data_IF_837385431639
#
_entry.id   IF_837385431639
#
_cell.length_a   1.000
_cell.length_b   1.000
_cell.length_c   1.000
_cell.angle_alpha   90.00
_cell.angle_beta   90.00
_cell.angle_gamma   90.00
#
_symmetry.space_group_name_H-M   'P 1'
#
loop_
_entity.id
_entity.type
_entity.pdbx_description
1 polymer ?
#
# COMPACT_ATOMS: atom_id res chain seq x y z
N UNK A 1 1.21 -16.31 -30.63
CA UNK A 1 2.51 -16.89 -30.90
C UNK A 1 3.28 -16.62 -32.30
N UNK A 2 2.84 -15.95 -33.28
CA UNK A 2 3.33 -15.91 -34.19
C UNK A 2 4.52 -14.25 -33.91
N UNK A 3 3.98 -13.72 -33.36
CA UNK A 3 4.85 -12.13 -33.08
C UNK A 3 5.81 -12.31 -31.96
N UNK A 4 6.11 -13.61 -31.72
CA UNK A 4 6.92 -14.30 -30.30
C UNK A 4 8.29 -14.37 -30.82
N UNK A 5 9.50 -13.78 -30.61
CA UNK A 5 10.64 -14.19 -31.01
C UNK A 5 10.92 -15.72 -30.30
N UNK A 6 12.12 -16.24 -30.97
CA UNK A 6 12.75 -17.71 -30.45
C UNK A 6 12.58 -18.15 -29.14
N UNK A 7 13.05 -17.15 -28.15
CA UNK A 7 13.35 -17.27 -26.63
C UNK A 7 11.99 -17.36 -26.03
N UNK A 8 10.85 -16.62 -26.24
CA UNK A 8 9.52 -16.30 -26.19
C UNK A 8 8.52 -17.48 -26.70
N UNK A 9 8.90 -17.92 -27.39
CA UNK A 9 7.83 -19.33 -28.15
C UNK A 9 8.75 -20.58 -27.54
N UNK A 10 9.92 -20.99 -26.87
CA UNK A 10 10.62 -21.69 -26.08
C UNK A 10 9.66 -21.60 -24.84
N UNK A 11 9.63 -20.55 -23.98
CA UNK A 11 9.09 -20.01 -22.34
C UNK A 11 7.69 -20.39 -22.89
N UNK A 12 6.81 -20.06 -23.66
CA UNK A 12 5.69 -20.27 -23.93
C UNK A 12 5.18 -21.67 -24.27
N UNK A 13 5.75 -22.67 -24.97
CA UNK A 13 6.05 -23.92 -25.02
C UNK A 13 6.37 -24.69 -23.72
N UNK A 14 7.26 -24.34 -23.10
CA UNK A 14 7.64 -24.41 -21.36
C UNK A 14 6.32 -24.55 -20.63
N UNK A 15 5.70 -23.48 -20.39
CA UNK A 15 4.26 -23.19 -19.51
C UNK A 15 3.13 -23.72 -20.00
N UNK A 16 3.43 -23.83 -21.03
CA UNK A 16 1.98 -24.54 -21.77
C UNK A 16 2.11 -26.27 -21.74
N UNK A 17 3.19 -26.86 -21.67
CA UNK A 17 3.74 -27.84 -20.86
C UNK A 17 3.21 -28.54 -19.73
N UNK A 18 3.57 -27.26 -18.53
CA UNK A 18 3.76 -27.28 -17.12
C UNK A 18 2.15 -27.04 -17.36
N UNK A 19 1.73 -26.64 -17.76
CA UNK A 19 -0.04 -26.30 -17.33
C UNK A 19 -0.63 -27.47 -17.54
N UNK A 20 -0.10 -28.34 -18.67
CA UNK A 20 -1.27 -29.84 -18.83
C UNK A 20 -0.86 -30.68 -18.24
N UNK A 21 0.39 -30.44 -17.22
CA UNK A 21 0.82 -31.55 -16.20
C UNK A 21 0.29 -31.68 -15.06
N UNK A 22 -0.74 -30.09 -14.81
CA UNK A 22 -0.99 -29.80 -13.49
C UNK A 22 -2.44 -30.27 -13.82
N UNK A 23 -3.09 -30.19 -14.96
CA UNK A 23 -4.10 -30.34 -14.73
C UNK A 23 -4.98 -32.03 -14.81
N UNK A 24 -3.56 -32.65 -15.54
CA UNK A 24 -3.54 -34.05 -14.97
C UNK A 24 -3.29 -34.42 -13.59
N UNK A 25 -2.92 -34.26 -12.69
CA UNK A 25 -3.05 -34.13 -11.12
C UNK A 25 -3.74 -33.94 -10.75
N UNK A 26 -4.33 -32.71 -10.64
CA UNK A 26 -5.84 -32.57 -10.46
C UNK A 26 -7.14 -33.50 -10.80
N UNK A 27 -7.03 -34.18 -11.94
CA UNK A 27 -8.02 -35.15 -12.02
C UNK A 27 -7.82 -36.48 -11.71
N UNK A 28 -6.72 -36.30 -10.83
CA UNK A 28 -6.41 -38.28 -10.14
C UNK A 28 -6.37 -38.09 -8.75
N UNK A 29 -6.51 -37.14 -8.25
CA UNK A 29 -6.50 -36.65 -6.53
C UNK A 29 -8.36 -36.89 -6.25
N UNK A 30 -9.47 -36.56 -7.54
CA UNK A 30 -10.57 -36.69 -6.91
C UNK A 30 -11.46 -37.91 -6.68
N UNK A 31 -10.84 -38.67 -6.73
CA UNK A 31 -11.44 -40.31 -7.27
C UNK A 31 -10.70 -41.50 -5.50
N UNK A 32 -10.05 -40.82 -4.58
CA UNK A 32 -10.53 -41.84 -3.30
C UNK A 32 -10.51 -41.23 -2.03
N UNK A 33 -11.68 -40.75 -1.24
CA UNK A 33 -11.62 -41.00 0.08
C UNK A 33 -13.06 -40.94 0.16
N UNK A 34 -13.92 -41.85 0.54
CA UNK A 34 -14.93 -42.28 1.26
C UNK A 34 -14.70 -43.26 2.17
N UNK A 35 -15.00 -43.17 3.34
CA UNK A 35 -15.33 -44.01 3.83
C UNK A 35 -14.76 -44.23 5.57
N UNK A 36 -15.52 -43.44 6.33
CA UNK A 36 -16.36 -43.72 7.82
C UNK A 36 -15.45 -43.95 9.01
N UNK A 37 -16.57 -43.41 9.89
CA UNK A 37 -16.53 -42.88 11.24
C UNK A 37 -16.30 -43.43 12.16
N UNK A 38 -15.60 -42.95 13.39
CA UNK A 38 -16.54 -43.07 14.52
C UNK A 38 -16.01 -44.98 15.74
N UNK A 39 -16.32 -44.58 17.04
CA UNK A 39 -15.18 -43.67 18.12
C UNK A 39 -14.75 -44.91 19.17
N UNK A 40 -13.91 -44.45 20.07
CA UNK A 40 -14.29 -45.04 21.19
C UNK A 40 -12.83 -43.96 21.79
N UNK A 41 -13.58 -44.12 23.34
CA UNK A 41 -12.78 -43.72 24.93
C UNK A 41 -11.46 -44.04 25.56
N UNK A 42 -11.25 -43.22 25.49
CA UNK A 42 -10.33 -43.28 27.40
C UNK A 42 -10.25 -42.34 27.59
N UNK A 43 -10.70 -41.88 28.99
CA UNK A 43 -9.81 -40.95 30.27
C UNK A 43 -8.53 -41.50 30.60
N UNK A 44 -7.41 -40.25 30.93
CA UNK A 44 -6.82 -40.48 31.94
C UNK A 44 -6.33 -39.08 32.56
N UNK A 45 -6.41 -39.07 33.81
CA UNK A 45 -5.72 -37.74 34.98
C UNK A 45 -4.26 -37.52 34.71
N UNK A 46 -4.04 -36.77 35.09
CA UNK A 46 -2.97 -36.67 35.73
C UNK A 46 -2.78 -35.07 36.18
N UNK A 47 -2.43 -34.22 36.78
CA UNK A 47 -2.86 -33.63 37.77
C UNK A 47 -0.81 -32.67 37.52
N UNK A 48 -0.62 -31.74 37.85
CA UNK A 48 0.61 -31.28 37.64
C UNK A 48 0.83 -29.46 38.24
N UNK A 49 0.69 -29.28 39.65
CA UNK A 49 1.51 -27.95 40.64
C UNK A 49 1.40 -27.31 40.00
N UNK A 50 0.90 -26.02 39.93
CA UNK A 50 2.04 -24.53 39.73
C UNK A 50 2.38 -24.30 41.53
N UNK A 51 3.81 -23.88 41.35
CA UNK A 51 4.56 -23.37 42.53
C UNK A 51 3.91 -22.27 42.75
N UNK A 52 3.90 -21.55 44.18
CA UNK A 52 3.04 -20.95 45.43
C UNK A 52 4.46 -19.71 45.57
N UNK A 53 3.72 -18.64 45.34
CA UNK A 53 4.77 -17.67 46.03
C UNK A 53 4.45 -17.50 47.27
N UNK A 54 5.43 -17.11 48.05
CA UNK A 54 5.32 -17.38 49.81
C UNK A 54 4.84 -15.76 50.02
N UNK A 55 3.70 -15.57 51.31
CA UNK A 55 3.01 -14.55 51.93
C UNK A 55 4.08 -13.76 52.60
N UNK A 56 3.82 -12.60 52.74
CA UNK A 56 4.12 -11.33 54.11
C UNK A 56 4.15 -12.43 55.42
N UNK A 57 4.74 -12.47 56.61
CA UNK A 57 4.63 -12.46 57.74
C UNK A 57 4.66 -11.51 58.33
N UNK A 58 3.96 -11.04 59.25
CA UNK A 58 3.71 -10.57 60.63
C UNK A 58 4.11 -10.91 61.57
N UNK A 59 5.33 -10.42 62.21
CA UNK A 59 5.32 -10.72 63.72
C UNK A 59 5.40 -9.70 65.02
N UNK A 60 4.56 -9.58 65.73
CA UNK A 60 4.53 -8.48 67.03
C UNK A 60 5.82 -8.29 67.95
N UNK A 61 5.67 -6.98 68.32
CA UNK A 61 5.72 -7.12 69.84
C UNK A 61 6.26 -7.82 70.57
N UNK A 62 7.60 -6.75 71.20
CA UNK A 62 8.06 -7.11 72.17
C UNK A 62 8.91 -5.93 72.96
N UNK A 63 8.42 -5.14 74.04
CA UNK A 63 8.65 -4.22 75.04
C UNK A 63 9.98 -4.53 76.17
N UNK A 64 11.17 -3.57 76.09
CA UNK A 64 11.73 -3.37 77.11
C UNK A 64 12.49 -1.94 77.28
N UNK A 65 11.89 -1.34 78.66
CA UNK A 65 12.46 -0.41 78.71
C UNK A 65 14.10 0.03 79.62
N UNK A 66 14.75 0.96 79.03
CA UNK A 66 15.19 1.45 80.42
C UNK A 66 16.20 2.35 79.93
N UNK A 67 15.97 3.52 80.60
CA UNK A 67 16.75 4.73 81.19
C UNK A 67 17.99 5.47 80.84
N UNK A 68 17.85 6.50 80.56
CA UNK A 68 18.57 7.89 81.21
C UNK A 68 19.82 7.96 80.23
N UNK A 69 19.91 9.55 79.67
CA UNK A 69 20.41 10.48 80.12
C UNK A 69 20.59 11.65 79.20
N UNK A 70 19.93 12.87 79.85
CA UNK A 70 20.03 14.37 79.02
C UNK A 70 21.02 14.46 78.26
N UNK A 71 21.07 15.19 76.94
CA UNK A 71 22.02 16.44 76.46
C UNK A 71 21.10 16.76 75.79
N UNK A 72 21.04 17.99 75.73
CA UNK A 72 20.16 19.33 75.05
C UNK A 72 21.07 19.75 73.89
N UNK A 73 20.84 19.45 72.96
CA UNK A 73 21.26 19.98 71.60
C UNK A 73 19.76 20.82 70.80
N UNK A 74 20.39 21.96 71.18
CA UNK A 74 19.62 23.24 70.37
C UNK A 74 19.59 23.10 68.71
N UNK A 75 17.66 22.43 68.50
CA UNK A 75 17.37 22.14 66.94
C UNK A 75 17.17 23.11 66.59
N UNK A 76 18.32 23.89 65.89
CA UNK A 76 17.41 25.20 64.79
C UNK A 76 16.70 24.64 63.72
N UNK A 77 15.33 25.13 64.05
CA UNK A 77 14.33 24.82 63.33
C UNK A 77 14.28 25.43 61.67
N UNK A 78 14.90 24.63 60.87
CA UNK A 78 14.85 25.37 59.08
C UNK A 78 13.45 25.19 58.91
N UNK A 79 12.62 26.42 59.15
CA UNK A 79 11.21 26.52 58.54
C UNK A 79 12.03 26.56 57.12
N UNK A 80 11.21 25.17 56.71
CA UNK A 80 11.18 25.07 54.97
C UNK A 80 10.01 25.86 54.60
N UNK A 81 10.69 27.37 54.04
CA UNK A 81 9.55 28.22 53.69
C UNK A 81 8.80 27.43 52.43
N UNK A 82 7.32 27.43 52.29
CA UNK A 82 6.39 26.93 51.68
C UNK A 82 6.91 27.48 50.07
N UNK A 83 7.09 25.98 49.62
CA UNK A 83 7.08 26.56 47.78
C UNK A 83 6.07 26.89 47.26
N UNK A 84 6.09 28.35 47.17
CA UNK A 84 4.62 28.77 46.02
C UNK A 84 5.05 28.60 44.92
N UNK A 85 4.55 27.31 44.81
CA UNK A 85 3.64 27.13 43.34
C UNK A 85 3.21 27.91 42.46
N UNK A 86 3.94 28.98 41.62
CA UNK A 86 3.48 29.83 41.08
C UNK A 86 1.96 29.35 39.97
N UNK A 87 0.99 30.08 40.41
CA UNK A 87 -0.21 29.47 39.80
C UNK A 87 -0.18 29.81 38.36
N UNK A 88 -0.12 28.97 37.50
CA UNK A 88 0.06 28.84 36.13
C UNK A 88 -1.14 29.59 35.75
N UNK A 89 -0.98 30.53 34.72
CA UNK A 89 -1.81 31.62 34.47
C UNK A 89 -2.42 30.08 32.67
N UNK A 90 -3.66 29.98 32.65
CA UNK A 90 -4.17 29.11 31.87
C UNK A 90 -4.11 29.72 30.61
N UNK A 91 -4.68 30.70 30.38
CA UNK A 91 -4.60 31.60 29.30
C UNK A 91 -3.34 32.30 28.86
N UNK A 92 -2.42 32.05 29.46
CA UNK A 92 -1.02 32.71 28.97
C UNK A 92 -0.54 30.93 28.72
N UNK A 93 -0.60 29.92 29.40
CA UNK A 93 -0.53 28.17 28.35
C UNK A 93 -0.86 28.45 27.04
N UNK A 94 -2.29 28.31 27.35
CA UNK A 94 -3.31 28.53 25.72
C UNK A 94 -2.47 29.44 24.98
N UNK A 95 -2.20 30.27 24.96
CA UNK A 95 -1.42 31.41 24.14
C UNK A 95 -0.15 31.14 23.76
N UNK A 96 0.62 30.19 24.52
CA UNK A 96 2.02 29.91 23.94
C UNK A 96 1.93 28.73 23.45
N UNK A 97 0.95 27.94 23.70
CA UNK A 97 0.07 26.66 22.69
C UNK A 97 0.16 27.21 21.44
N UNK A 98 -0.66 28.02 21.50
CA UNK A 98 -1.37 28.01 19.96
C UNK A 98 -0.23 28.74 19.29
N UNK A 99 0.86 29.98 19.94
CA UNK A 99 1.94 30.23 18.90
C UNK A 99 2.60 29.19 18.46
N UNK A 100 3.14 28.16 19.42
CA UNK A 100 3.54 26.81 19.36
C UNK A 100 3.20 26.15 18.12
N UNK A 101 1.20 25.78 17.86
CA UNK A 101 0.99 25.10 16.48
C UNK A 101 1.10 26.05 15.47
N UNK A 102 0.21 26.78 15.53
CA UNK A 102 1.45 28.44 14.27
C UNK A 102 3.14 27.93 14.33
N UNK A 103 3.77 28.22 14.56
CA UNK A 103 5.19 27.59 14.36
C UNK A 103 5.47 26.33 13.28
N UNK A 104 4.21 25.24 14.18
CA UNK A 104 4.31 24.09 13.20
C UNK A 104 3.77 24.07 12.07
N UNK A 105 2.64 24.80 11.96
CA UNK A 105 1.68 24.79 10.84
C UNK A 105 2.63 25.66 9.72
N UNK A 106 3.61 26.72 10.50
CA UNK A 106 3.98 27.79 9.18
C UNK A 106 5.58 27.02 8.90
N UNK A 107 6.09 25.49 9.69
CA UNK A 107 7.16 25.17 9.36
C UNK A 107 6.50 24.06 8.22
N UNK A 108 5.50 23.33 8.61
CA UNK A 108 5.07 22.55 7.54
C UNK A 108 5.02 23.20 6.24
N UNK A 109 3.86 24.21 6.09
CA UNK A 109 3.68 25.29 4.84
C UNK A 109 5.17 24.82 3.87
N UNK A 110 5.81 25.74 4.80
CA UNK A 110 7.73 26.21 4.46
C UNK A 110 7.95 24.87 3.66
N UNK A 111 8.45 23.41 4.44
CA UNK A 111 8.29 22.69 3.45
C UNK A 111 7.81 22.47 2.55
N UNK A 112 6.35 21.92 2.50
CA UNK A 112 5.12 21.80 1.27
C UNK A 112 5.94 22.89 -0.11
N UNK A 113 6.11 23.93 0.42
CA UNK A 113 6.42 25.09 -0.54
C UNK A 113 7.62 25.05 -1.09
N UNK A 114 8.74 24.62 -0.32
CA UNK A 114 9.98 24.00 -0.73
C UNK A 114 9.93 22.53 -2.02
N UNK A 115 9.00 22.06 -1.68
CA UNK A 115 9.00 20.65 -1.98
C UNK A 115 8.45 20.77 -3.23
N UNK A 116 7.38 21.94 -3.67
CA UNK A 116 6.20 22.44 -4.99
C UNK A 116 7.50 22.75 -5.72
N UNK A 117 8.70 23.36 -4.98
CA UNK A 117 9.92 23.89 -5.80
C UNK A 117 10.65 23.09 -6.48
N UNK A 118 10.52 22.18 -6.23
CA UNK A 118 11.52 20.54 -6.86
C UNK A 118 11.50 20.93 -8.14
N UNK A 119 12.63 21.19 -8.95
CA UNK A 119 12.41 20.66 -10.57
C UNK A 119 12.99 19.72 -11.02
N UNK A 120 12.39 18.66 -12.22
CA UNK A 120 12.59 17.52 -12.59
C UNK A 120 13.98 17.37 -13.30
N UNK A 121 15.04 16.52 -12.99
CA UNK A 121 16.32 16.17 -13.49
C UNK A 121 15.88 16.34 -14.95
N UNK A 122 16.93 16.96 -15.63
CA UNK A 122 17.22 17.07 -17.18
C UNK A 122 15.82 18.43 -17.71
N UNK A 123 15.23 19.16 -16.62
CA UNK A 123 14.35 19.97 -17.48
C UNK A 123 12.63 19.64 -17.69
N UNK A 124 12.40 18.51 -17.60
CA UNK A 124 11.34 17.79 -18.03
C UNK A 124 10.43 19.02 -17.71
N UNK A 125 9.31 19.61 -18.05
CA UNK A 125 7.59 19.82 -17.46
C UNK A 125 7.32 18.59 -16.84
N UNK A 126 6.17 19.85 -15.80
CA UNK A 126 5.41 18.76 -14.86
C UNK A 126 4.63 18.36 -15.77
N UNK A 127 4.03 16.83 -15.80
CA UNK A 127 2.59 16.41 -16.56
C UNK A 127 1.60 17.12 -16.64
N UNK A 128 1.18 18.22 -17.47
CA UNK A 128 -0.33 18.14 -17.88
C UNK A 128 -1.33 17.35 -16.72
N UNK A 129 -1.99 18.81 -16.39
CA UNK A 129 -3.38 17.72 -15.82
C UNK A 129 -4.25 17.23 -16.76
N UNK A 130 -4.79 15.81 -16.81
CA UNK A 130 -5.09 15.50 -17.48
C UNK A 130 -6.75 16.12 -17.90
N UNK A 131 -7.54 15.68 -18.45
CA UNK A 131 -8.94 15.98 -18.36
C UNK A 131 -9.50 14.78 -17.49
N UNK A 132 -10.10 15.07 -16.17
CA UNK A 132 -10.60 14.12 -15.85
C UNK A 132 -11.97 14.51 -15.31
N UNK A 133 -12.80 13.38 -15.19
CA UNK A 133 -14.61 14.14 -14.76
C UNK A 133 -14.51 13.20 -13.35
N UNK A 134 -14.43 13.43 -12.86
CA UNK A 134 -14.13 13.33 -11.03
C UNK A 134 -15.65 12.96 -10.88
N UNK A 135 -16.27 11.92 -10.11
CA UNK A 135 -17.62 11.47 -9.36
C UNK A 135 -17.33 11.48 -7.73
N UNK A 136 -18.28 11.87 -7.36
CA UNK A 136 -18.06 11.80 -5.67
C UNK A 136 -18.46 10.20 -5.43
N UNK A 137 -17.81 9.39 -4.61
CA UNK A 137 -18.25 8.49 -4.16
C UNK A 137 -19.63 8.49 -3.02
N UNK A 138 -19.99 7.36 -2.86
CA UNK A 138 -21.41 7.30 -2.10
C UNK A 138 -20.74 7.31 -0.65
N UNK A 139 -20.12 7.02 -0.35
CA UNK A 139 -18.79 7.24 1.45
C UNK A 139 -17.36 7.60 1.60
N UNK A 140 -16.99 8.79 1.70
CA UNK A 140 -15.69 9.05 1.45
C UNK A 140 -15.26 9.43 0.00
N UNK A 141 -13.99 9.49 -0.30
CA UNK A 141 -13.49 9.65 -1.52
C UNK A 141 -12.68 8.98 -1.91
N UNK A 142 -12.94 8.47 -3.10
CA UNK A 142 -12.27 7.75 -4.08
C UNK A 142 -11.08 8.71 -4.98
N UNK A 143 -9.57 7.82 -4.89
CA UNK A 143 -8.56 8.60 -5.51
C UNK A 143 -8.13 7.21 -6.40
N UNK A 144 -7.95 7.36 -7.96
CA UNK A 144 -7.05 6.65 -8.74
C UNK A 144 -5.85 7.11 -8.57
N UNK A 145 -5.25 5.90 -8.28
CA UNK A 145 -3.82 5.95 -8.13
C UNK A 145 -2.92 4.90 -8.97
N UNK A 146 -2.53 5.91 -9.92
CA UNK A 146 -2.13 4.89 -11.62
C UNK A 146 -0.15 4.72 -11.29
N UNK A 147 0.50 3.90 -11.00
CA UNK A 147 2.02 3.58 -11.71
C UNK A 147 2.13 3.48 -12.86
N UNK A 148 2.93 4.05 -13.73
CA UNK A 148 2.95 4.12 -14.92
C UNK A 148 4.62 3.66 -14.88
N UNK A 149 5.37 2.52 -16.19
CA UNK A 149 6.37 2.97 -16.80
C UNK A 149 6.91 3.67 -17.22
N UNK A 150 5.95 4.71 -18.06
CA UNK A 150 6.48 5.63 -18.67
C UNK A 150 7.07 6.76 -17.94
N UNK A 151 7.80 7.61 -18.88
CA UNK A 151 8.17 9.01 -18.00
C UNK A 151 6.98 10.16 -18.24
N UNK A 152 6.64 10.36 -17.07
CA UNK A 152 5.56 11.83 -17.22
C UNK A 152 6.02 12.65 -17.51
N UNK A 153 5.25 13.28 -19.02
CA UNK A 153 5.25 14.59 -20.05
C UNK A 153 6.61 13.47 -21.06
N UNK A 154 6.66 13.00 -21.44
CA UNK A 154 7.46 11.92 -22.79
C UNK A 154 5.82 11.44 -23.54
N UNK A 155 5.76 12.24 -24.84
CA UNK A 155 4.79 11.61 -26.03
C UNK A 155 4.69 10.06 -25.81
N UNK A 156 4.40 9.07 -24.69
CA UNK A 156 4.69 7.51 -24.83
C UNK A 156 3.23 7.09 -25.14
N UNK A 157 2.68 6.91 -26.59
CA UNK A 157 1.54 6.35 -26.69
C UNK A 157 1.40 4.75 -26.25
N UNK A 158 2.91 4.35 -26.39
CA UNK A 158 2.79 2.83 -25.42
C UNK A 158 2.74 2.68 -24.17
N UNK A 159 2.86 3.67 -23.40
CA UNK A 159 3.26 3.75 -21.92
C UNK A 159 1.45 2.75 -21.30
N UNK A 160 2.06 1.94 -20.84
CA UNK A 160 1.19 1.12 -19.70
C UNK A 160 1.24 1.59 -18.04
N UNK A 161 0.46 0.84 -17.54
CA UNK A 161 0.22 1.11 -16.18
C UNK A 161 0.19 -0.58 -15.72
N UNK A 162 1.38 -0.29 -14.74
CA UNK A 162 2.02 -1.63 -13.87
C UNK A 162 0.96 -1.67 -12.06
N UNK A 163 0.61 -0.32 -12.12
CA UNK A 163 -0.30 -0.59 -11.06
C UNK A 163 -1.67 0.13 -10.98
N UNK A 164 -2.89 -0.27 -10.25
CA UNK A 164 -3.51 0.46 -10.74
C UNK A 164 -4.69 -0.11 -9.52
N UNK A 165 -4.65 0.94 -8.84
CA UNK A 165 -5.18 1.53 -7.78
C UNK A 165 -6.14 2.57 -7.10
N UNK A 166 -7.40 1.74 -6.41
CA UNK A 166 -8.45 2.98 -5.75
C UNK A 166 -8.31 2.79 -3.89
N UNK A 167 -7.82 3.92 -3.58
CA UNK A 167 -7.37 4.66 -2.53
C UNK A 167 -9.02 5.47 -1.66
N UNK A 168 -10.11 4.56 -0.87
CA UNK A 168 -11.29 5.32 -0.43
C UNK A 168 -10.73 6.09 0.76
N UNK A 169 -11.06 7.07 1.31
CA UNK A 169 -10.57 7.82 2.50
C UNK A 169 -11.63 9.23 2.94
N UNK A 170 -11.52 9.11 3.97
CA UNK A 170 -12.80 10.69 4.61
C UNK A 170 -14.14 9.63 4.74
N UNK A 171 -14.06 8.49 4.81
CA UNK A 171 -15.20 7.40 5.08
C UNK A 171 -16.04 7.31 6.18
N UNK A 172 -17.11 7.18 6.72
CA UNK A 172 -17.76 6.94 7.92
C UNK A 172 -16.81 5.99 8.61
N UNK A 173 -16.52 5.15 8.09
CA UNK A 173 -15.49 4.04 9.21
C UNK A 173 -14.29 4.33 9.45
N UNK A 174 -13.79 5.55 9.38
CA UNK A 174 -12.68 6.54 9.65
C UNK A 174 -11.58 5.31 9.59
N UNK A 175 -11.45 4.38 8.37
CA UNK A 175 -10.20 3.62 7.93
C UNK A 175 -9.87 4.06 6.31
N UNK A 176 -8.80 3.97 6.42
CA UNK A 176 -8.64 3.72 4.85
C UNK A 176 -8.88 2.37 3.88
N UNK A 177 -8.97 2.58 3.06
CA UNK A 177 -9.53 1.53 2.15
C UNK A 177 -8.83 1.74 0.85
N UNK A 178 -8.39 0.24 0.87
CA UNK A 178 -7.32 0.06 -0.56
C UNK A 178 -7.69 -1.02 -1.43
N UNK A 179 -8.07 -1.13 -3.14
CA UNK A 179 -8.60 -1.61 -3.71
C UNK A 179 -7.27 -1.41 -5.06
N UNK A 180 -6.88 -3.03 -4.95
CA UNK A 180 -5.62 -3.14 -6.35
C UNK A 180 -6.27 -3.87 -7.08
N UNK A 181 -6.05 -3.11 -8.44
CA UNK A 181 -6.79 -4.15 -9.83
C UNK A 181 -5.82 -4.97 -10.68
N UNK A 182 -5.57 -6.06 -10.51
CA UNK A 182 -4.60 -6.71 -11.46
C UNK A 182 -4.95 -6.33 -12.91
N UNK A 183 -3.43 -5.49 -13.49
CA UNK A 183 -3.65 -5.41 -14.85
C UNK A 183 -3.99 -6.24 -15.57
N UNK A 184 -3.96 -7.49 -15.61
CA UNK A 184 -4.25 -8.57 -16.57
C UNK A 184 -6.06 -8.88 -16.96
N UNK A 185 -6.52 -8.57 -15.71
CA UNK A 185 -8.14 -8.63 -15.77
C UNK A 185 -8.67 -8.10 -16.84
N UNK A 186 -9.33 -9.09 -17.25
CA UNK A 186 -10.12 -8.67 -18.67
C UNK A 186 -11.75 -8.24 -18.23
N UNK A 187 -11.67 -7.39 -18.81
CA UNK A 187 -12.79 -6.30 -19.06
C UNK A 187 -13.72 -5.58 -19.96
N UNK A 188 -14.48 -5.26 -19.96
CA UNK A 188 -15.09 -4.23 -21.33
C UNK A 188 -14.33 -2.60 -21.82
N UNK A 189 -14.00 -2.51 -22.66
CA UNK A 189 -13.58 -1.13 -22.99
C UNK A 189 -14.52 -0.39 -23.91
N UNK A 190 -15.37 0.52 -23.90
CA UNK A 190 -16.98 0.57 -24.65
C UNK A 190 -15.97 1.47 -25.73
N UNK A 191 -16.54 0.78 -26.93
CA UNK A 191 -15.56 0.99 -28.72
C UNK A 191 -14.29 0.72 -29.13
N UNK A 192 -13.85 -0.22 -27.79
CA UNK A 192 -12.87 -0.91 -28.35
C UNK A 192 -13.13 -2.81 -28.34
N UNK A 193 -13.78 -3.52 -27.34
CA UNK A 193 -13.88 -4.60 -27.20
C UNK A 193 -15.15 -4.98 -28.00
N UNK A 194 -15.19 -6.33 -28.29
CA UNK A 194 -16.53 -7.02 -29.04
C UNK A 194 -17.84 -6.29 -28.74
N UNK A 195 -18.79 -5.36 -29.36
CA UNK A 195 -19.72 -4.72 -28.59
C UNK A 195 -21.09 -5.52 -29.36
N UNK A 196 -21.11 -6.70 -29.98
CA UNK A 196 -21.81 -7.58 -30.44
C UNK A 196 -21.87 -8.92 -29.45
N UNK A 197 -21.49 -8.75 -28.42
CA UNK A 197 -21.34 -9.88 -27.13
C UNK A 197 -22.70 -9.37 -26.43
N UNK A 198 -22.99 -10.27 -25.31
CA UNK A 198 -23.91 -10.28 -24.24
C UNK A 198 -22.57 -9.75 -23.31
N UNK A 199 -23.11 -8.99 -21.86
CA UNK A 199 -22.16 -8.91 -20.96
C UNK A 199 -21.73 -9.98 -20.20
N UNK A 200 -22.22 -11.37 -20.24
CA UNK A 200 -22.13 -12.61 -20.09
C UNK A 200 -21.32 -13.34 -20.55
N UNK A 201 -20.65 -12.75 -21.56
CA UNK A 201 -19.97 -13.89 -22.81
C UNK A 201 -18.20 -13.71 -22.17
N UNK A 202 -17.41 -14.34 -22.68
CA UNK A 202 -16.06 -14.14 -22.55
C UNK A 202 -15.51 -13.69 -23.25
N UNK A 203 -16.39 -13.47 -24.56
CA UNK A 203 -15.98 -12.66 -25.17
C UNK A 203 -15.87 -10.50 -25.32
N UNK A 204 -17.11 -10.54 -24.38
CA UNK A 204 -17.51 -9.35 -24.09
C UNK A 204 -16.30 -8.69 -23.42
N UNK A 205 -15.69 -9.30 -22.51
CA UNK A 205 -14.56 -9.22 -21.50
C UNK A 205 -12.89 -9.53 -21.81
N UNK A 206 -12.99 -9.05 -23.65
CA UNK A 206 -11.86 -8.95 -23.75
C UNK A 206 -10.88 -7.74 -24.09
N UNK A 207 -10.21 -7.01 -23.34
CA UNK A 207 -9.61 -6.43 -22.88
C UNK A 207 -8.98 -6.53 -21.84
N UNK A 208 -7.71 -6.04 -21.63
CA UNK A 208 -6.56 -6.31 -19.92
C UNK A 208 -7.03 -4.56 -19.77
N UNK A 209 -7.24 -4.52 -18.37
CA UNK A 209 -7.22 -3.24 -17.56
C UNK A 209 -6.25 -2.21 -17.88
N UNK A 210 -5.08 -2.54 -17.82
CA UNK A 210 -4.23 -2.27 -18.50
C UNK A 210 -4.02 -1.29 -20.20
N UNK A 211 -4.41 -2.03 -20.53
CA UNK A 211 -4.64 -1.48 -21.99
C UNK A 211 -5.35 -0.09 -22.22
N UNK A 212 -6.75 0.07 -21.23
CA UNK A 212 -7.47 1.57 -20.64
C UNK A 212 -6.61 2.33 -20.97
N UNK A 213 -5.55 2.73 -20.22
CA UNK A 213 -4.53 3.84 -19.99
C UNK A 213 -3.90 3.93 -21.38
N UNK A 214 -3.64 2.56 -21.67
CA UNK A 214 -2.80 2.76 -23.10
C UNK A 214 -3.68 3.70 -24.10
N UNK A 215 -5.14 3.05 -24.71
CA UNK A 215 -6.20 3.72 -25.31
C UNK A 215 -6.36 4.57 -25.02
N UNK A 216 -6.57 5.02 -23.91
CA UNK A 216 -7.04 6.93 -23.26
C UNK A 216 -5.63 7.67 -23.56
N UNK A 217 -4.18 7.31 -23.41
CA UNK A 217 -3.32 7.93 -24.18
C UNK A 217 -3.03 8.40 -25.98
N UNK A 218 -3.70 7.37 -26.20
CA UNK A 218 -3.62 7.64 -27.92
C UNK A 218 -4.87 8.33 -28.13
N UNK A 219 -6.21 8.53 -27.43
CA UNK A 219 -7.26 9.54 -27.70
C UNK A 219 -7.22 10.93 -26.92
N UNK A 220 -6.16 11.49 -26.89
CA UNK A 220 -5.98 12.89 -26.51
C UNK A 220 -5.35 13.28 -25.17
N UNK A 221 -4.06 12.19 -25.22
CA UNK A 221 -3.44 11.94 -23.13
C UNK A 221 -4.59 12.00 -22.48
N UNK A 222 -5.57 10.95 -22.54
CA UNK A 222 -6.82 10.71 -21.38
C UNK A 222 -6.63 9.50 -20.71
N UNK A 223 -5.42 8.90 -20.80
CA UNK A 223 -5.34 8.16 -19.79
C UNK A 223 -5.42 7.29 -18.88
N UNK A 224 -5.74 8.77 -17.81
CA UNK A 224 -6.47 8.01 -16.47
C UNK A 224 -7.90 8.65 -16.31
N UNK A 225 -8.43 8.86 -17.43
CA UNK A 225 -10.09 9.24 -17.83
C UNK A 225 -10.21 7.78 -17.95
N UNK A 226 -9.71 7.32 -19.05
CA UNK A 226 -10.20 6.09 -19.50
C UNK A 226 -10.03 4.73 -18.32
N UNK A 227 -8.87 4.55 -17.90
CA UNK A 227 -8.84 3.92 -16.78
C UNK A 227 -10.39 3.86 -15.23
N UNK A 228 -10.52 5.47 -15.09
CA UNK A 228 -11.74 5.44 -14.35
C UNK A 228 -13.20 5.10 -15.17
N UNK A 229 -13.12 5.47 -16.67
CA UNK A 229 -14.35 5.05 -17.25
C UNK A 229 -14.56 3.66 -16.97
N UNK A 230 -12.80 3.21 -17.61
CA UNK A 230 -13.21 1.21 -17.34
C UNK A 230 -13.86 1.03 -15.92
N UNK A 231 -13.09 1.25 -14.78
CA UNK A 231 -13.42 1.04 -13.30
C UNK A 231 -14.74 1.29 -12.96
N UNK A 232 -15.74 2.23 -13.76
CA UNK A 232 -17.16 2.86 -13.71
C UNK A 232 -17.93 1.71 -14.09
N UNK A 233 -17.63 1.62 -15.66
CA UNK A 233 -17.90 0.57 -16.19
C UNK A 233 -18.37 -0.54 -15.94
N UNK A 234 -17.15 -1.29 -15.65
CA UNK A 234 -17.22 -2.82 -15.16
C UNK A 234 -17.29 -2.85 -13.59
N UNK A 235 -16.62 -2.22 -12.98
CA UNK A 235 -17.04 -2.29 -11.45
C UNK A 235 -17.27 -0.98 -10.70
N UNK A 236 -18.20 -0.46 -11.47
CA UNK A 236 -19.86 0.39 -10.77
C UNK A 236 -18.70 1.99 -9.83
N UNK A 237 -17.54 1.88 -9.78
CA UNK A 237 -16.77 2.72 -9.11
C UNK A 237 -16.85 3.89 -9.04
N UNK A 238 -17.45 5.09 -8.63
CA UNK A 238 -17.33 6.32 -8.55
C UNK A 238 -15.95 6.81 -8.23
N UNK A 239 -15.06 7.51 -9.09
CA UNK A 239 -13.91 8.08 -8.68
C UNK A 239 -13.61 9.62 -8.62
N UNK A 240 -12.94 10.67 -8.05
CA UNK A 240 -13.02 11.57 -8.09
C UNK A 240 -11.61 12.55 -8.69
N UNK A 241 -10.68 11.76 -7.78
CA UNK A 241 -9.40 12.49 -8.37
C UNK A 241 -8.27 11.13 -8.94
N UNK A 242 -7.57 11.74 -9.39
CA UNK A 242 -6.57 10.62 -9.89
C UNK A 242 -5.25 11.17 -9.26
N UNK A 243 -4.11 10.29 -9.25
CA UNK A 243 -2.54 10.74 -9.47
C UNK A 243 -1.65 9.90 -10.18
N UNK A 244 -1.48 9.92 -10.93
CA UNK A 244 -0.55 9.45 -11.39
C UNK A 244 1.39 9.36 -11.47
N UNK A 245 1.78 8.17 -10.96
CA UNK A 245 3.12 8.37 -10.25
C UNK A 245 3.68 7.46 -11.08
N UNK A 246 5.44 7.86 -11.62
CA UNK A 246 6.28 7.32 -12.29
C UNK A 246 7.32 6.83 -11.34
N UNK A 247 8.11 6.01 -11.48
CA UNK A 247 9.17 5.24 -10.63
C UNK A 247 9.99 6.63 -10.02
N UNK A 248 10.43 7.80 -10.52
CA UNK A 248 11.39 8.54 -10.09
C UNK A 248 10.47 9.11 -9.02
N UNK A 249 9.31 9.69 -9.43
CA UNK A 249 8.21 10.12 -8.63
C UNK A 249 8.48 9.52 -6.97
N UNK A 250 7.78 8.16 -7.28
CA UNK A 250 7.94 7.68 -6.13
C UNK A 250 9.36 7.19 -5.37
N UNK A 251 10.64 7.33 -6.11
CA UNK A 251 11.74 6.77 -5.42
C UNK A 251 11.89 8.47 -4.72
N UNK A 252 11.88 9.28 -5.02
CA UNK A 252 12.45 10.80 -4.64
C UNK A 252 11.15 11.34 -3.38
N UNK A 253 10.05 11.11 -3.38
CA UNK A 253 9.35 10.78 -2.56
C UNK A 253 9.24 10.16 -0.80
N UNK A 254 10.09 8.67 -1.22
CA UNK A 254 9.73 8.20 -0.15
C UNK A 254 11.40 8.26 0.83
N UNK A 255 12.42 8.57 -0.41
CA UNK A 255 13.86 9.45 0.01
C UNK A 255 13.68 10.63 0.58
N UNK A 256 12.66 11.13 0.30
CA UNK A 256 12.19 12.81 1.13
C UNK A 256 11.48 12.34 2.45
N UNK A 257 10.76 11.48 2.59
CA UNK A 257 9.73 11.56 3.10
C UNK A 257 10.43 10.47 4.72
N UNK A 258 11.26 9.61 4.28
CA UNK A 258 12.03 8.79 5.04
C UNK A 258 13.90 8.75 4.50
N UNK A 259 14.49 10.18 5.35
CA UNK A 259 16.02 10.01 4.88
C UNK A 259 16.90 8.80 5.26
N UNK A 260 16.26 7.54 5.86
CA UNK A 260 16.77 6.80 6.96
C UNK A 260 16.33 5.24 6.23
N UNK A 261 15.66 5.35 4.94
CA UNK A 261 14.63 4.44 4.20
C UNK A 261 13.58 3.71 4.92
N UNK A 262 12.72 3.40 4.46
CA UNK A 262 11.73 2.65 4.95
C UNK A 262 12.13 1.03 5.49
N UNK A 263 11.56 1.19 6.51
CA UNK A 263 12.13 0.11 7.57
C UNK A 263 10.65 -1.60 6.89
N UNK A 264 11.25 -2.36 6.43
CA UNK A 264 10.83 -3.44 5.70
C UNK A 264 11.14 -4.63 6.26
N UNK A 265 10.10 -5.77 6.09
CA UNK A 265 10.45 -7.14 6.22
C UNK A 265 10.11 -7.77 4.64
N UNK A 266 11.59 -7.80 3.91
CA UNK A 266 11.17 -7.98 2.49
C UNK A 266 10.92 -9.69 2.48
N UNK A 267 10.30 -9.99 1.59
CA UNK A 267 9.54 -11.36 1.50
C UNK A 267 9.28 -11.60 -0.19
N UNK A 268 10.02 -12.53 -0.37
CA UNK A 268 9.56 -13.23 -2.10
C UNK A 268 9.23 -14.73 -1.47
N UNK A 269 8.52 -15.03 -2.49
CA UNK A 269 8.09 -16.35 -2.36
C UNK A 269 9.31 -17.21 -3.02
N UNK A 270 8.78 -18.63 -3.11
CA UNK A 270 10.27 -19.43 -3.82
C UNK A 270 10.41 -18.88 -5.49
N UNK A 271 11.45 -19.68 -6.02
CA UNK A 271 11.81 -19.01 -7.40
C UNK A 271 12.44 -20.56 -7.67
N UNK A 272 11.82 -21.30 -8.70
CA UNK A 272 11.60 -22.66 -9.09
C UNK A 272 11.65 -23.71 -8.02
N UNK A 273 10.28 -23.47 -7.06
CA UNK A 273 10.29 -24.34 -5.77
C UNK A 273 10.93 -24.17 -4.61
N UNK A 274 12.02 -23.94 -4.95
CA UNK A 274 13.21 -23.19 -3.47
C UNK A 274 13.51 -22.04 -2.95
N UNK A 275 13.04 -21.88 -1.62
CA UNK A 275 13.17 -21.02 -0.53
C UNK A 275 14.71 -19.93 -0.88
N UNK A 276 14.59 -18.76 -1.00
CA UNK A 276 15.81 -18.08 -1.64
C UNK A 276 15.87 -16.91 -0.18
N UNK A 277 16.98 -16.67 0.13
CA UNK A 277 17.58 -15.39 1.03
C UNK A 277 18.18 -14.68 0.01
N UNK A 278 17.97 -14.18 -1.03
CA UNK A 278 18.41 -13.15 -1.09
C UNK A 278 17.76 -12.94 -2.76
N UNK A 279 17.62 -12.53 -3.74
CA UNK A 279 17.03 -11.87 -4.70
C UNK A 279 17.43 -10.95 -5.69
N UNK A 280 18.13 -11.12 -7.20
CA UNK A 280 18.05 -10.25 -7.76
C UNK A 280 17.01 -9.49 -8.64
N UNK A 281 16.79 -8.08 -8.42
CA UNK A 281 16.03 -7.65 -9.28
C UNK A 281 15.95 -6.82 -9.95
N UNK A 282 15.36 -6.35 -11.30
CA UNK A 282 15.66 -5.58 -12.22
C UNK A 282 16.27 -3.84 -11.48
N UNK A 283 16.98 -3.17 -11.77
CA UNK A 283 17.12 -1.47 -11.18
C UNK A 283 16.94 -0.56 -12.22
N UNK A 284 15.98 -0.57 -13.05
CA UNK A 284 15.42 0.25 -13.95
C UNK A 284 15.62 1.83 -13.90
N UNK A 285 15.85 2.94 -12.56
CA UNK A 285 16.16 3.71 -12.27
C UNK A 285 17.89 4.20 -12.76
N UNK A 286 18.53 3.24 -12.59
CA UNK A 286 20.27 3.35 -12.81
C UNK A 286 20.11 2.66 -14.62
N UNK A 287 19.23 2.26 -15.38
CA UNK A 287 19.36 1.89 -16.93
C UNK A 287 20.16 2.78 -17.13
N UNK A 288 20.93 2.27 -18.49
CA UNK A 288 22.26 2.75 -19.09
C UNK A 288 22.36 2.23 -20.53
N UNK A 289 21.59 2.88 -21.30
CA UNK A 289 22.31 2.68 -23.12
C UNK A 289 20.96 1.55 -22.80
N UNK A 290 19.95 1.35 -22.51
CA UNK A 290 19.04 0.70 -22.79
C UNK A 290 19.11 -0.85 -22.05
N UNK A 291 20.10 -0.73 -20.99
CA UNK A 291 20.21 -2.15 -20.04
C UNK A 291 20.32 -2.06 -18.99
N UNK A 292 19.42 -2.62 -18.41
CA UNK A 292 18.88 -2.43 -16.44
C UNK A 292 19.75 -3.65 -16.16
N UNK A 293 20.76 -3.16 -15.24
CA UNK A 293 21.38 -3.54 -14.37
C UNK A 293 20.19 -4.09 -13.27
N UNK A 294 21.03 -5.38 -12.44
CA UNK A 294 20.56 -5.68 -11.17
C UNK A 294 20.80 -5.18 -10.01
N UNK A 295 19.94 -5.59 -8.68
CA UNK A 295 20.32 -5.08 -7.82
C UNK A 295 19.94 -6.12 -6.72
N UNK A 296 20.71 -7.05 -5.98
CA UNK A 296 20.29 -7.49 -4.58
C UNK A 296 19.63 -7.45 -3.87
N UNK A 297 18.78 -7.67 -3.45
CA UNK A 297 17.79 -7.53 -1.82
C UNK A 297 17.78 -8.91 -1.28
N UNK A 298 17.92 -8.54 0.26
CA UNK A 298 18.25 -9.61 0.99
C UNK A 298 16.20 -10.00 1.55
N UNK A 299 16.24 -11.36 1.91
CA UNK A 299 14.84 -11.23 2.61
C UNK A 299 15.46 -10.91 4.40
N UNK A 300 14.22 -11.09 4.83
CA UNK A 300 14.05 -10.61 5.72
C UNK A 300 13.94 -8.80 6.52
N UNK A 301 14.08 -8.10 7.58
CA UNK A 301 14.31 -6.84 8.16
C UNK A 301 15.39 -6.09 7.26
N UNK A 302 15.09 -4.80 7.02
CA UNK A 302 16.10 -4.36 6.15
C UNK A 302 15.33 -2.69 6.28
N UNK A 303 16.17 -1.63 5.93
CA UNK A 303 15.65 -0.30 6.03
C UNK A 303 16.08 0.05 4.07
N UNK A 304 15.02 0.29 3.39
CA UNK A 304 14.82 0.33 2.07
C UNK A 304 14.38 1.65 1.76
N UNK A 305 15.80 2.69 0.64
CA UNK A 305 15.47 3.33 0.41
C UNK A 305 14.74 3.69 -1.08
N UNK A 306 13.87 5.27 -1.54
CA UNK A 306 13.34 4.85 -2.62
C UNK A 306 13.35 4.27 -3.71
N UNK A 307 14.43 3.61 -4.13
CA UNK A 307 14.97 3.15 -5.49
C UNK A 307 15.00 1.43 -5.24
N UNK A 308 15.15 1.02 -3.80
CA UNK A 308 15.69 -0.67 -3.29
C UNK A 308 13.79 -0.72 -2.91
N UNK A 309 13.14 -0.38 -2.90
CA UNK A 309 11.80 -0.22 -2.28
C UNK A 309 10.65 -0.35 -3.87
N UNK A 310 11.26 0.56 -5.02
CA UNK A 310 10.46 0.50 -5.79
C UNK A 310 10.69 -0.76 -6.55
N UNK A 311 12.30 -1.43 -6.34
CA UNK A 311 12.74 -2.62 -7.26
C UNK A 311 11.81 -3.94 -6.96
N UNK A 312 12.05 -3.66 -5.39
CA UNK A 312 11.07 -4.47 -4.80
C UNK A 312 9.62 -4.75 -4.80
N UNK A 313 9.37 -3.43 -4.77
CA UNK A 313 7.39 -3.53 -5.16
C UNK A 313 7.19 -3.80 -6.49
N UNK A 314 8.39 -3.90 -7.88
CA UNK A 314 8.45 -4.28 -8.94
C UNK A 314 8.64 -5.89 -9.54
N UNK A 315 9.20 -6.37 -8.17
CA UNK A 315 9.70 -7.44 -8.97
C UNK A 315 8.34 -9.08 -8.74
N UNK A 316 8.55 -9.57 -9.77
CA UNK A 316 7.70 -11.02 -10.55
C UNK A 316 7.84 -11.88 -10.92
N UNK A 317 9.54 -12.24 -10.66
CA UNK A 317 10.19 -13.33 -11.20
C UNK A 317 10.29 -14.18 -9.98
N UNK A 318 9.47 -14.77 -9.23
CA UNK A 318 9.02 -15.58 -8.30
C UNK A 318 7.83 -16.25 -8.50
N UNK A 319 7.93 -17.33 -7.84
CA UNK A 319 6.71 -18.46 -8.19
C UNK A 319 5.55 -18.01 -7.71
N UNK A 320 4.91 -16.77 -7.45
CA UNK A 320 3.94 -16.23 -7.22
C UNK A 320 3.46 -15.08 -8.48
N UNK A 321 4.93 -14.47 -8.77
CA UNK A 321 4.76 -13.94 -10.32
C UNK A 321 3.73 -12.55 -10.03
N UNK A 322 2.45 -12.07 -10.68
CA UNK A 322 1.86 -10.96 -10.87
C UNK A 322 1.21 -10.67 -9.45
N UNK A 323 0.67 -11.65 -9.12
CA UNK A 323 0.39 -12.11 -7.42
C UNK A 323 1.13 -11.30 -6.25
N UNK A 324 2.47 -11.92 -6.68
CA UNK A 324 3.71 -11.70 -5.52
C UNK A 324 3.80 -10.12 -5.42
N UNK A 325 3.95 -9.71 -6.78
CA UNK A 325 4.17 -8.22 -6.96
C UNK A 325 3.05 -7.35 -6.35
N UNK A 326 1.86 -7.61 -7.30
CA UNK A 326 0.65 -6.72 -6.16
C UNK A 326 0.48 -7.04 -4.45
N UNK A 327 0.97 -7.85 -3.76
CA UNK A 327 0.97 -8.20 -2.63
C UNK A 327 2.26 -7.48 -1.98
N UNK A 328 3.08 -7.20 -2.58
CA UNK A 328 4.85 -6.34 -2.46
C UNK A 328 4.40 -4.79 -1.78
N UNK A 329 3.24 -4.93 -3.40
CA UNK A 329 2.64 -3.27 -3.50
C UNK A 329 2.18 -2.94 -2.21
N UNK A 330 1.36 -3.54 -1.94
CA UNK A 330 0.14 -3.25 -0.85
C UNK A 330 1.09 -3.27 0.36
N UNK A 331 2.16 -4.44 0.55
CA UNK A 331 2.61 -4.31 1.68
C UNK A 331 3.53 -2.98 2.12
N UNK A 332 4.46 -2.84 0.99
CA UNK A 332 5.51 -1.13 0.63
C UNK A 332 4.13 -0.31 1.11
N UNK A 333 3.19 -0.42 0.63
CA UNK A 333 1.83 1.27 0.90
C UNK A 333 2.08 1.14 2.74
N UNK A 334 1.46 -0.10 2.66
CA UNK A 334 1.44 -0.45 4.17
C UNK A 334 2.24 -0.14 5.16
N UNK A 335 3.49 -0.72 4.91
CA UNK A 335 4.50 0.34 5.86
C UNK A 335 4.74 1.76 6.03
N UNK A 336 4.96 2.21 4.22
CA UNK A 336 4.75 3.89 4.67
C UNK A 336 3.95 4.33 5.24
N UNK A 337 2.38 3.86 5.24
CA UNK A 337 1.41 4.50 6.35
C UNK A 337 1.60 3.82 7.84
N UNK A 338 1.65 2.98 7.82
CA UNK A 338 2.53 2.68 9.42
C UNK A 338 3.42 3.65 10.17
N UNK A 339 4.50 3.90 9.25
CA UNK A 339 5.70 5.07 9.71
C UNK A 339 5.48 6.27 9.29
N UNK A 340 4.56 6.71 8.65
CA UNK A 340 3.98 7.75 8.25
C UNK A 340 3.51 8.64 9.33
N UNK A 341 2.72 7.89 10.54
CA UNK A 341 2.03 7.91 11.63
C UNK A 341 3.32 8.70 12.70
N UNK A 342 4.70 8.67 12.87
CA UNK A 342 5.78 9.24 13.14
C UNK A 342 5.75 10.83 13.28
N UNK A 343 5.24 11.41 14.45
CA UNK A 343 5.37 13.07 14.54
C UNK A 343 6.37 13.59 14.02
N UNK A 344 7.56 12.95 13.81
CA UNK A 344 9.07 13.62 12.99
C UNK A 344 8.88 13.54 11.90
N UNK A 345 8.00 13.20 11.27
CA UNK A 345 7.37 13.02 9.85
C UNK A 345 6.86 14.26 9.11
N UNK A 346 6.34 15.09 10.20
CA UNK A 346 5.38 16.51 9.68
C UNK A 346 5.64 17.16 8.95
N UNK A 347 7.50 17.66 8.94
CA UNK A 347 7.99 18.15 8.08
C UNK A 347 8.34 17.42 6.82
N UNK A 348 9.32 16.07 7.13
CA UNK A 348 9.79 15.30 5.84
C UNK A 348 8.28 15.19 5.10
N UNK A 349 7.33 14.89 5.58
CA UNK A 349 6.01 15.04 4.84
C UNK A 349 5.50 15.58 4.13
N UNK A 350 5.42 16.95 4.64
CA UNK A 350 5.42 17.87 4.02
C UNK A 350 5.77 18.36 2.62
N UNK A 351 6.91 18.28 2.80
CA UNK A 351 8.46 18.21 1.67
C UNK A 351 7.80 17.36 0.56
N UNK A 352 7.51 15.77 0.65
CA UNK A 352 7.54 14.83 0.28
C UNK A 352 5.80 15.25 -0.94
N UNK A 353 4.91 15.61 0.12
CA UNK A 353 3.94 15.87 -0.59
C UNK A 353 4.22 16.92 -1.62
N UNK A 354 4.87 18.13 -1.24
CA UNK A 354 5.36 18.93 -2.08
C UNK A 354 5.93 18.87 -3.67
N UNK A 355 6.80 18.16 -3.41
CA UNK A 355 7.56 17.06 -4.39
C UNK A 355 6.11 16.15 -5.51
N UNK A 356 5.81 15.13 -4.72
CA UNK A 356 4.45 14.49 -5.55
C UNK A 356 4.11 15.53 -6.19
N UNK A 357 3.24 16.58 -5.61
CA UNK A 357 2.21 17.39 -6.49
C UNK A 357 3.31 18.30 -7.51
N UNK A 358 4.72 18.35 -7.51
CA UNK A 358 5.80 18.85 -8.41
C UNK A 358 5.58 18.02 -9.65
N UNK A 359 5.60 16.77 -9.35
CA UNK A 359 6.59 15.71 -10.06
C UNK A 359 5.66 14.87 -10.75
N UNK A 360 4.02 14.81 -10.14
CA UNK A 360 2.98 13.91 -11.02
C UNK A 360 2.25 14.39 -11.44
N UNK A 361 1.35 14.01 -12.75
CA UNK A 361 0.52 14.16 -12.79
C UNK A 361 -1.21 14.04 -12.37
N UNK A 362 -1.74 14.90 -11.64
CA UNK A 362 -2.51 14.90 -10.45
C UNK A 362 -3.93 15.85 -10.76
N UNK A 363 -5.10 15.83 -10.48
CA UNK A 363 -6.27 16.74 -9.81
C UNK A 363 -6.25 16.83 -8.93
N UNK A 364 -6.15 16.15 -7.80
CA UNK A 364 -6.29 16.48 -6.22
C UNK A 364 -6.04 18.01 -5.96
N UNK A 365 -6.83 19.10 -5.64
CA UNK A 365 -6.68 20.15 -5.41
C UNK A 365 -5.69 20.19 -4.06
N UNK A 366 -4.66 21.13 -4.14
CA UNK A 366 -4.00 21.07 -2.89
C UNK A 366 -5.14 21.83 -1.12
N UNK A 367 -5.78 21.85 -1.42
CA UNK A 367 -7.08 22.63 -0.39
C UNK A 367 -7.69 21.21 0.22
N UNK A 368 -7.69 20.42 -0.48
CA UNK A 368 -8.60 18.73 -0.07
C UNK A 368 -7.01 18.33 0.78
N UNK A 369 -5.78 18.27 0.22
CA UNK A 369 -4.63 17.90 1.08
C UNK A 369 -4.70 18.91 2.61
N UNK A 370 -5.12 20.32 2.73
CA UNK A 370 -5.08 21.02 4.07
C UNK A 370 -6.47 20.87 4.86
N UNK A 371 -7.27 19.90 4.10
CA UNK A 371 -8.80 20.17 4.52
C UNK A 371 -8.51 18.39 5.22
N UNK A 372 -8.18 17.73 4.51
CA UNK A 372 -8.50 16.39 4.84
C UNK A 372 -6.97 15.68 5.26
N UNK A 373 -5.64 16.35 5.19
CA UNK A 373 -4.23 15.71 5.09
C UNK A 373 -4.38 14.81 6.58
N UNK A 374 -4.60 15.79 7.80
CA UNK A 374 -4.74 15.15 9.21
C UNK A 374 -5.73 14.32 9.44
N UNK A 375 -7.21 14.24 8.99
CA UNK A 375 -7.99 13.50 8.68
C UNK A 375 -7.65 11.88 8.45
N UNK A 376 -6.75 11.75 7.11
CA UNK A 376 -5.89 11.01 6.39
C UNK A 376 -5.14 10.30 7.48
N UNK A 377 -4.26 10.81 8.37
CA UNK A 377 -3.35 10.47 8.97
C UNK A 377 -3.94 9.81 10.28
N UNK A 378 -4.76 10.51 10.68
CA UNK A 378 -5.33 10.18 11.80
C UNK A 378 -6.43 8.57 11.40
N UNK A 379 -7.00 8.34 9.93
CA UNK A 379 -7.95 7.35 9.66
C UNK A 379 -6.83 6.20 9.61
N UNK A 380 -5.59 6.71 9.24
CA UNK A 380 -5.08 5.30 9.05
C UNK A 380 -4.71 4.45 10.11
N UNK A 381 -4.50 5.13 11.09
CA UNK A 381 -4.67 4.35 12.76
C UNK A 381 -5.46 3.63 12.98
N UNK A 382 -6.45 3.44 12.46
CA UNK A 382 -7.88 2.78 12.53
C UNK A 382 -7.32 1.48 11.65
N UNK A 383 -6.44 1.59 10.73
CA UNK A 383 -5.74 0.35 9.98
C UNK A 383 -6.21 0.64 8.71
N UNK A 384 -5.76 -0.16 7.69
CA UNK A 384 -6.27 -0.29 6.80
C UNK A 384 -7.00 -1.66 5.88
N UNK A 385 -7.83 -1.41 5.15
CA UNK A 385 -8.89 -2.45 4.82
C UNK A 385 -8.56 -2.92 3.25
N UNK A 386 -7.90 -3.71 2.71
CA UNK A 386 -7.49 -3.94 1.76
C UNK A 386 -8.23 -5.08 0.94
N UNK A 387 -8.20 -4.99 -0.55
CA UNK A 387 -8.91 -6.17 -1.49
C UNK A 387 -8.04 -5.90 -2.70
N UNK A 388 -7.43 -7.19 -3.07
CA UNK A 388 -7.14 -7.40 -4.60
C UNK A 388 -8.14 -8.19 -5.31
N UNK A 389 -8.32 -7.46 -6.66
CA UNK A 389 -9.38 -7.97 -7.23
C UNK A 389 -8.44 -8.31 -8.48
N UNK A 390 -8.60 -9.26 -9.30
CA UNK A 390 -9.67 -10.87 -8.13
C UNK A 390 -8.57 -10.74 -7.13
N UNK A 391 -9.28 -12.07 -6.05
CA UNK A 391 -8.35 -12.29 -5.23
C UNK A 391 -7.64 -13.15 -5.49
N UNK A 392 -6.59 -14.03 -4.87
CA UNK A 392 -5.58 -15.39 -5.24
C UNK A 392 -6.51 -16.65 -5.82
N UNK A 393 -6.60 -16.98 -6.78
CA UNK A 393 -7.26 -18.03 -7.06
C UNK A 393 -8.92 -18.22 -7.49
N UNK A 394 -9.28 -17.02 -7.47
CA UNK A 394 -10.61 -16.57 -7.91
C UNK A 394 -10.69 -15.39 -9.40
N UNK A 395 -10.19 -16.54 -10.52
CA UNK A 395 -10.85 -16.22 -12.08
C UNK A 395 -10.32 -17.24 -12.49
N UNK A 396 -10.69 -17.08 -14.26
CA UNK A 396 -10.91 -18.26 -15.19
C UNK A 396 -9.79 -17.61 -15.63
N UNK A 397 -8.63 -18.62 -16.31
CA UNK A 397 -7.31 -18.42 -17.43
C UNK A 397 -8.05 -17.87 -18.60
N UNK A 398 -8.11 -16.93 -19.31
CA UNK A 398 -8.20 -16.86 -20.57
C UNK A 398 -7.66 -15.95 -21.58
N UNK A 399 -8.06 -15.58 -22.86
CA UNK A 399 -7.24 -14.47 -23.43
C UNK A 399 -7.94 -13.64 -23.94
N UNK A 400 -7.43 -12.34 -24.07
CA UNK A 400 -7.70 -11.10 -24.17
C UNK A 400 -7.94 -11.08 -26.22
N UNK A 401 -8.42 -10.33 -26.68
CA UNK A 401 -8.88 -10.14 -27.90
C UNK A 401 -7.92 -10.13 -28.81
N UNK A 402 -6.61 -10.25 -28.76
CA UNK A 402 -5.11 -9.81 -29.37
C UNK A 402 -4.62 -11.58 -28.57
N UNK A 403 -4.86 -12.36 -27.98
CA UNK A 403 -4.48 -13.65 -27.96
C UNK A 403 -3.34 -13.43 -26.79
N UNK A 404 -3.35 -12.44 -25.84
CA UNK A 404 -2.40 -12.45 -24.41
C UNK A 404 -3.54 -13.27 -23.34
N UNK A 405 -2.68 -13.93 -22.77
CA UNK A 405 -3.46 -14.25 -21.19
C UNK A 405 -3.95 -13.56 -20.27
N UNK A 406 -5.05 -13.58 -19.87
CA UNK A 406 -5.83 -12.77 -18.77
C UNK A 406 -6.79 -13.37 -17.93
N UNK A 407 -7.37 -12.74 -17.10
CA UNK A 407 -8.11 -12.81 -15.98
C UNK A 407 -9.77 -12.57 -16.04
N UNK A 408 -10.09 -13.82 -16.68
CA UNK A 408 -11.64 -13.38 -16.40
C UNK A 408 -12.25 -13.76 -15.13
N UNK A 409 -13.01 -12.82 -14.30
CA UNK A 409 -13.58 -12.82 -13.35
C UNK A 409 -15.04 -12.72 -12.49
N UNK A 410 -15.88 -12.83 -11.72
CA UNK A 410 -17.16 -12.48 -11.54
C UNK A 410 -17.29 -10.69 -11.25
N UNK A 411 -18.11 -10.50 -12.10
CA UNK A 411 -17.72 -8.84 -12.09
C UNK A 411 -19.16 -8.82 -10.64
N UNK A 412 -20.15 -9.31 -10.91
CA UNK A 412 -21.13 -9.09 -9.59
C UNK A 412 -20.92 -9.23 -7.99
N UNK A 413 -20.04 -10.36 -7.99
CA UNK A 413 -19.66 -10.84 -6.82
C UNK A 413 -18.54 -10.04 -6.78
N UNK A 414 -17.47 -9.16 -7.51
CA UNK A 414 -16.98 -8.06 -6.79
C UNK A 414 -17.65 -6.82 -6.78
N UNK A 415 -18.58 -6.18 -7.76
CA UNK A 415 -19.22 -5.33 -7.31
C UNK A 415 -20.05 -5.06 -5.72
N UNK A 416 -20.36 -6.12 -5.26
CA UNK A 416 -21.51 -6.33 -4.08
C UNK A 416 -20.20 -6.48 -2.93
N UNK A 417 -19.09 -6.58 -2.92
CA UNK A 417 -17.67 -6.68 -2.35
C UNK A 417 -17.18 -5.06 -1.93
N UNK A 418 -17.37 -4.42 -3.42
CA UNK A 418 -16.67 -3.02 -3.24
C UNK A 418 -17.98 -2.00 -2.49
N UNK A 419 -19.20 -2.51 -3.04
CA UNK A 419 -20.72 -2.13 -1.88
C UNK A 419 -20.45 -2.30 -0.77
N UNK A 420 -19.97 -3.46 0.09
CA UNK A 420 -19.48 -3.93 1.27
C UNK A 420 -18.41 -2.76 1.87
N UNK A 421 -17.48 -2.69 1.42
CA UNK A 421 -16.27 -1.86 1.44
C UNK A 421 -16.54 -0.27 1.33
N UNK A 422 -18.02 0.22 0.41
CA UNK A 422 -18.54 1.25 0.48
C UNK A 422 -17.61 2.28 -0.67
N UNK A 423 -17.02 1.48 -1.56
CA UNK A 423 -16.58 2.20 -2.84
C UNK A 423 -17.25 2.57 -4.07
N UNK A 424 -18.66 1.98 -3.76
CA UNK A 424 -19.85 1.78 -4.66
C UNK A 424 -20.96 2.54 -3.85
#
# INVERSE_FOLDING_TARGET
>A
YYYLNEHEKEEYNYLRQKSKGRSDVAQKTSTKQTVQASPEDSKTDSSGLLPKYPGKGSLSRSQKNSRNSLKQETKKSTQKTPRTYKKIRPKRVLMWLLIFVILVVSGMLFMFFKGLNTTRPGNLKAADVEYFDGHDARDGINILVLGTDGRIGENSTETRTDSIMVLNVGNKDHKMKLVSFMRDTLIHIDGVSNSYTEPTDDDYYDQKLNSAYTFGEQDNHRGAEAVRQALKDNFDIDIKYYALVDFNTFATAIDTLFPNGVFMDAKFSTIDGEKVTEVEVPDDLNMKDGVVPTQTIKVGRQHMDGRTLLNYARFRKDDEGDFGRTRRQQEVLTAIMQQIKDPTKLFTGSEALGKVFALTSTNVPQSFIWSQGLSLVLDSRNGIERLTIPELGDWTDTYDMYGGQGLLIDFEAYKERLKQMGLR
#
